data_IF_716154812894
#
_entry.id   IF_716154812894
#
_cell.length_a   1.000
_cell.length_b   1.000
_cell.length_c   1.000
_cell.angle_alpha   90.00
_cell.angle_beta   90.00
_cell.angle_gamma   90.00
#
_symmetry.space_group_name_H-M   'P 1'
#
loop_
_entity.id
_entity.type
_entity.pdbx_description
1 polymer ?
#
# COMPACT_ATOMS: atom_id res chain seq x y z
N UNK A 1 -6.24 -2.32 -22.81
CA UNK A 1 -7.22 -2.75 -22.43
C UNK A 1 -7.54 -1.94 -21.24
N UNK A 2 -6.20 -1.79 -19.89
CA UNK A 2 -6.75 -1.48 -18.79
C UNK A 2 -7.08 -0.12 -18.70
N UNK A 3 -6.18 0.73 -19.80
CA UNK A 3 -6.55 2.14 -19.74
C UNK A 3 -8.36 2.66 -19.74
N UNK A 4 -8.93 1.67 -20.86
CA UNK A 4 -10.13 2.62 -20.42
C UNK A 4 -11.01 2.37 -19.59
N UNK A 5 -10.27 1.09 -18.60
CA UNK A 5 -11.33 0.38 -17.63
C UNK A 5 -11.40 1.23 -16.10
N UNK A 6 -9.48 1.83 -16.04
CA UNK A 6 -9.40 2.86 -15.04
C UNK A 6 -9.95 4.14 -15.14
N UNK A 7 -10.49 5.02 -16.42
CA UNK A 7 -10.62 5.52 -16.32
C UNK A 7 -12.23 6.06 -15.90
N UNK A 8 -12.88 4.79 -16.13
CA UNK A 8 -14.64 4.54 -15.48
C UNK A 8 -14.62 3.98 -14.17
N UNK A 9 -13.36 3.59 -13.61
CA UNK A 9 -13.67 3.36 -12.66
C UNK A 9 -13.22 4.52 -11.27
N UNK A 10 -14.06 4.43 -10.08
CA UNK A 10 -14.05 5.39 -9.18
C UNK A 10 -12.79 4.92 -8.61
N UNK A 11 -12.23 6.30 -7.72
CA UNK A 11 -11.40 6.03 -6.80
C UNK A 11 -11.97 4.88 -5.62
N UNK A 12 -12.62 4.84 -5.13
CA UNK A 12 -13.12 3.87 -3.89
C UNK A 12 -13.37 2.46 -4.78
N UNK A 13 -13.20 2.26 -5.93
CA UNK A 13 -12.79 0.57 -6.45
C UNK A 13 -11.83 0.46 -6.48
N UNK A 14 -11.20 1.70 -6.81
CA UNK A 14 -9.46 1.68 -7.14
C UNK A 14 -8.89 1.17 -5.90
N UNK A 15 -9.14 1.72 -4.69
CA UNK A 15 -8.62 1.58 -3.65
C UNK A 15 -8.91 0.34 -2.72
N UNK A 16 -9.55 -0.13 -2.97
CA UNK A 16 -10.22 -1.53 -2.87
C UNK A 16 -9.79 -2.82 -3.85
N UNK A 17 -9.58 -2.27 -4.87
CA UNK A 17 -8.50 -3.23 -5.86
C UNK A 17 -7.58 -3.09 -5.31
N UNK A 18 -6.86 -2.32 -4.95
CA UNK A 18 -5.55 -1.99 -4.45
C UNK A 18 -5.09 -2.76 -2.67
N UNK A 19 -6.08 -2.22 -2.06
CA UNK A 19 -6.43 -3.50 -0.64
C UNK A 19 -6.47 -4.84 -1.11
N UNK A 20 -6.87 -5.21 -2.26
CA UNK A 20 -7.16 -6.67 -2.41
C UNK A 20 -6.26 -7.26 -2.88
N UNK A 21 -5.53 -6.80 -3.50
CA UNK A 21 -3.95 -6.86 -4.56
C UNK A 21 -3.03 -6.45 -3.67
N UNK A 22 -3.08 -5.93 -2.54
CA UNK A 22 -1.39 -5.90 -1.79
C UNK A 22 -2.06 -7.23 -0.49
N UNK A 23 -2.97 -7.84 -0.14
CA UNK A 23 -3.28 -8.45 0.26
C UNK A 23 -2.86 -9.99 -0.31
N UNK A 24 -3.30 -10.31 -1.68
CA UNK A 24 -2.48 -11.76 -2.20
C UNK A 24 -1.37 -11.35 -2.46
N UNK A 25 -0.51 -10.46 -2.11
CA UNK A 25 0.95 -10.32 -2.40
C UNK A 25 1.08 -10.77 -0.91
N UNK A 26 0.52 -10.17 0.03
CA UNK A 26 1.16 -10.47 1.35
C UNK A 26 0.97 -11.48 1.74
N UNK A 27 -0.16 -12.44 1.66
CA UNK A 27 -0.10 -14.30 1.98
C UNK A 27 0.79 -15.01 0.53
N UNK A 28 1.41 -14.45 -0.47
CA UNK A 28 2.12 -14.86 -1.27
C UNK A 28 3.76 -14.78 -0.77
N UNK A 29 3.92 -14.03 -0.12
CA UNK A 29 5.20 -13.42 0.53
C UNK A 29 5.40 -14.46 2.27
N UNK A 30 4.24 -15.56 2.70
CA UNK A 30 4.12 -15.69 3.75
C UNK A 30 4.60 -15.56 4.94
N UNK A 31 5.37 -15.76 5.66
CA UNK A 31 5.71 -14.55 6.93
C UNK A 31 6.17 -13.68 6.54
N UNK A 32 6.72 -12.97 5.59
CA UNK A 32 7.39 -11.93 5.13
C UNK A 32 6.33 -10.85 4.47
N UNK A 33 4.94 -11.31 4.48
CA UNK A 33 3.95 -10.45 3.78
C UNK A 33 3.36 -9.95 5.54
N UNK A 34 3.57 -10.43 6.56
CA UNK A 34 2.83 -10.15 7.70
C UNK A 34 2.78 -8.72 7.76
N UNK A 35 3.84 -7.64 7.96
CA UNK A 35 3.99 -6.56 7.84
C UNK A 35 4.81 -6.17 6.33
N UNK A 36 3.83 -5.35 6.01
CA UNK A 36 4.52 -5.32 4.42
C UNK A 36 4.88 -3.14 4.15
N UNK A 37 5.69 -2.93 3.83
CA UNK A 37 5.70 -1.75 3.66
C UNK A 37 6.05 -1.31 2.25
N UNK A 38 5.84 -0.78 1.09
CA UNK A 38 5.96 -0.29 -0.23
C UNK A 38 6.07 1.09 -0.51
N UNK A 39 7.14 1.71 -1.18
CA UNK A 39 7.92 3.04 -1.03
C UNK A 39 7.33 3.04 -2.45
N UNK A 40 6.84 4.04 -3.04
CA UNK A 40 7.16 4.71 -4.74
C UNK A 40 7.65 5.95 -4.63
N UNK A 41 8.74 6.10 -5.37
CA UNK A 41 8.89 7.57 -5.91
C UNK A 41 8.95 7.60 -7.46
N UNK A 42 8.17 8.83 -7.30
CA UNK A 42 7.81 8.86 -9.03
C UNK A 42 8.79 9.73 -9.35
N UNK A 43 9.43 10.26 -10.59
CA UNK A 43 9.86 10.60 -10.84
C UNK A 43 9.79 11.24 -12.97
N UNK A 44 10.03 12.08 -12.93
CA UNK A 44 9.84 13.18 -14.84
C UNK A 44 10.03 11.79 -15.78
N UNK A 45 10.83 10.81 -15.76
CA UNK A 45 11.14 9.67 -16.76
C UNK A 45 10.28 8.02 -15.73
N UNK A 46 9.87 8.04 -15.12
CA UNK A 46 9.25 6.49 -14.53
C UNK A 46 9.42 6.63 -12.83
N UNK A 47 9.26 5.43 -12.11
CA UNK A 47 9.44 5.84 -11.09
C UNK A 47 10.42 4.57 -10.81
N UNK A 48 10.85 4.66 -8.95
CA UNK A 48 11.61 3.55 -8.31
C UNK A 48 10.41 3.31 -7.46
N UNK A 49 10.62 2.04 -6.86
CA UNK A 49 9.63 1.35 -5.70
C UNK A 49 10.97 0.42 -4.89
N UNK A 50 10.38 0.93 -3.77
CA UNK A 50 11.11 -0.18 -3.01
C UNK A 50 9.79 -0.85 -1.59
N UNK A 51 10.09 -2.59 -1.61
CA UNK A 51 9.13 -2.87 -0.80
C UNK A 51 9.97 -3.48 0.19
N UNK A 52 9.47 -3.37 1.71
CA UNK A 52 10.31 -4.38 2.71
C UNK A 52 9.35 -4.62 3.99
N UNK A 53 9.58 -5.32 4.73
CA UNK A 53 8.90 -6.03 5.64
C UNK A 53 10.06 -5.87 6.96
N UNK A 54 8.97 -6.53 7.97
CA UNK A 54 9.45 -7.56 9.09
C UNK A 54 10.39 -8.68 8.85
N UNK A 55 11.40 -8.55 9.16
CA UNK A 55 12.33 -9.95 9.01
C UNK A 55 11.09 -11.25 9.88
N UNK A 56 10.44 -12.43 9.24
CA UNK A 56 10.18 -13.37 10.38
C UNK A 56 10.69 -13.73 11.35
N UNK A 57 12.09 -14.07 11.43
CA UNK A 57 12.51 -14.62 12.82
C UNK A 57 12.69 -13.21 13.79
N UNK A 58 12.22 -11.81 13.98
CA UNK A 58 11.81 -11.09 14.21
C UNK A 58 10.53 -10.17 14.93
N UNK A 59 9.44 -10.56 14.04
CA UNK A 59 7.85 -10.53 14.63
C UNK A 59 8.02 -10.72 16.00
N UNK A 60 7.56 -11.35 16.63
CA UNK A 60 7.73 -11.30 18.23
C UNK A 60 8.44 -10.37 18.74
N UNK A 61 9.61 -9.86 18.60
CA UNK A 61 10.29 -8.59 19.07
C UNK A 61 9.53 -7.52 18.35
N UNK A 62 9.40 -7.34 17.09
CA UNK A 62 8.28 -6.24 16.56
C UNK A 62 6.87 -5.70 17.09
N UNK A 63 6.11 -7.03 17.72
CA UNK A 63 5.00 -6.90 18.52
C UNK A 63 5.09 -6.41 19.66
N UNK A 64 6.32 -7.04 20.38
CA UNK A 64 6.39 -6.44 21.83
C UNK A 64 6.67 -5.11 21.90
N UNK A 65 6.71 -4.20 20.80
CA UNK A 65 7.03 -2.61 20.88
C UNK A 65 8.32 -2.46 21.03
N UNK A 66 9.23 -3.23 21.09
CA UNK A 66 10.68 -2.95 21.16
C UNK A 66 11.39 -2.52 19.85
N UNK A 67 12.28 -1.10 20.22
CA UNK A 67 13.00 -0.68 19.31
C UNK A 67 13.72 -1.51 18.61
N UNK A 68 13.44 -2.01 17.50
CA UNK A 68 13.89 -3.07 16.53
C UNK A 68 14.16 -2.08 14.97
N UNK A 69 15.48 -1.30 15.25
CA UNK A 69 15.75 -0.40 13.57
C UNK A 69 16.27 -1.97 12.92
N UNK A 70 16.66 -3.69 13.20
CA UNK A 70 17.00 -4.29 12.80
C UNK A 70 16.20 -5.37 12.24
N UNK A 71 14.57 -4.92 12.62
CA UNK A 71 13.78 -5.60 12.34
C UNK A 71 13.44 -5.71 10.75
N UNK A 72 13.55 -4.81 10.21
CA UNK A 72 13.46 -4.59 8.86
C UNK A 72 14.42 -5.11 7.93
N UNK A 73 13.83 -5.54 6.74
CA UNK A 73 14.53 -5.71 5.57
C UNK A 73 14.19 -5.33 4.22
N UNK A 74 14.91 -5.50 3.57
CA UNK A 74 13.89 -4.90 1.94
C UNK A 74 13.74 -6.33 1.48
N UNK A 75 12.57 -6.34 0.57
CA UNK A 75 12.17 -7.65 0.11
C UNK A 75 12.88 -7.36 -1.03
N UNK A 76 12.29 -6.32 -2.00
CA UNK A 76 12.83 -6.26 -3.88
C UNK A 76 12.76 -4.59 -3.80
N UNK A 77 13.32 -4.28 -4.46
CA UNK A 77 13.34 -2.68 -5.66
C UNK A 77 13.47 -2.88 -6.49
N UNK A 78 12.08 -2.22 -7.28
CA UNK A 78 11.65 -1.98 -8.84
C UNK A 78 11.95 -0.59 -9.28
N UNK A 79 12.08 -0.89 -10.54
CA UNK A 79 12.11 0.52 -11.13
C UNK A 79 11.20 0.45 -12.57
N UNK A 80 10.71 1.46 -12.98
CA UNK A 80 10.23 2.02 -14.54
C UNK A 80 10.25 2.64 -14.84
N UNK A 81 11.29 2.92 -16.17
CA UNK A 81 11.65 4.31 -17.30
C UNK A 81 10.57 4.19 -18.61
N UNK A 82 9.86 4.84 -19.03
CA UNK A 82 8.65 4.72 -19.99
C UNK A 82 9.31 4.81 -20.95
N UNK A 83 10.71 5.56 -21.36
CA UNK A 83 11.12 5.76 -22.87
C UNK A 83 11.55 4.15 -23.25
N UNK A 84 11.49 3.58 -22.78
CA UNK A 84 12.41 2.28 -23.08
C UNK A 84 11.05 0.98 -22.33
N UNK A 85 9.81 1.16 -21.83
CA UNK A 85 9.07 0.93 -21.42
C UNK A 85 9.93 -0.77 -20.54
N UNK A 86 10.85 0.07 -19.83
CA UNK A 86 11.79 -1.27 -19.11
C UNK A 86 10.93 -1.26 -17.45
N UNK A 87 11.57 -2.51 -17.00
CA UNK A 87 10.83 -2.53 -15.82
C UNK A 87 12.39 -3.78 -15.74
N UNK A 88 12.63 -3.10 -14.23
CA UNK A 88 13.57 -4.13 -13.73
C UNK A 88 13.17 -4.11 -12.21
N UNK A 89 13.44 -5.40 -11.99
CA UNK A 89 13.27 -5.63 -10.55
C UNK A 89 14.11 -6.30 -9.90
N UNK A 90 15.13 -6.45 -8.38
CA UNK A 90 15.54 -7.10 -7.70
C UNK A 90 14.91 -7.39 -6.33
N UNK A 91 15.15 -8.54 -6.08
CA UNK A 91 14.92 -9.22 -4.83
C UNK A 91 16.14 -9.70 -4.07
N UNK A 92 15.74 -9.35 -2.42
CA UNK A 92 17.06 -9.43 -1.72
C UNK A 92 17.44 -10.78 -0.97
N UNK A 93 15.88 -11.61 -1.17
CA UNK A 93 15.92 -12.93 -0.88
C UNK A 93 15.77 -13.71 -1.57
N UNK A 94 16.34 -14.94 -1.59
CA UNK A 94 16.35 -16.00 -2.68
C UNK A 94 15.10 -17.12 -2.62
N UNK A 95 14.86 -17.14 -1.81
CA UNK A 95 13.63 -17.70 -1.66
C UNK A 95 12.13 -17.49 -1.93
N UNK A 96 12.85 -15.82 -1.90
CA UNK A 96 11.03 -14.58 -2.29
C UNK A 96 11.67 -14.39 -3.60
N UNK A 97 12.75 -14.71 -4.19
CA UNK A 97 13.32 -14.53 -5.43
C UNK A 97 12.19 -15.83 -6.78
N UNK A 98 12.63 -17.02 -6.05
CA UNK A 98 12.35 -18.14 -6.34
C UNK A 98 10.57 -18.40 -6.56
N UNK A 99 10.22 -17.59 -6.01
CA UNK A 99 8.60 -17.26 -5.30
C UNK A 99 8.12 -16.74 -6.40
N UNK A 100 8.14 -15.16 -6.05
CA UNK A 100 8.10 -14.48 -6.66
C UNK A 100 8.86 -13.91 -8.11
N UNK A 101 9.74 -14.01 -8.41
CA UNK A 101 10.84 -14.25 -9.46
C UNK A 101 10.18 -14.82 -10.89
N UNK A 102 9.32 -15.19 -11.21
CA UNK A 102 8.27 -15.71 -11.78
C UNK A 102 7.33 -14.46 -13.04
N UNK A 103 7.49 -14.88 -13.98
CA UNK A 103 6.11 -13.72 -14.93
C UNK A 103 5.09 -13.35 -14.00
N UNK A 104 4.47 -14.02 -13.21
CA UNK A 104 3.27 -13.95 -12.83
C UNK A 104 3.32 -13.16 -11.55
N UNK A 105 4.02 -13.33 -10.77
CA UNK A 105 4.59 -12.40 -9.50
C UNK A 105 4.93 -11.45 -9.57
N UNK A 106 6.11 -11.07 -10.80
CA UNK A 106 6.45 -9.95 -11.11
C UNK A 106 5.21 -9.08 -11.64
N UNK A 107 4.52 -9.69 -12.44
CA UNK A 107 3.61 -8.99 -12.91
C UNK A 107 2.53 -8.29 -11.99
N UNK A 108 2.09 -9.10 -10.81
CA UNK A 108 1.49 -8.58 -9.65
C UNK A 108 2.31 -7.15 -8.81
N UNK A 109 3.52 -7.52 -8.55
CA UNK A 109 4.08 -6.09 -7.99
C UNK A 109 3.76 -5.60 -9.11
N UNK A 110 4.00 -5.23 -10.31
CA UNK A 110 3.88 -3.96 -11.00
C UNK A 110 2.45 -3.65 -11.23
N UNK A 111 0.90 -4.52 -10.91
CA UNK A 111 0.28 -4.04 -10.74
C UNK A 111 -0.34 -3.28 -10.09
N UNK A 112 -0.08 -3.81 -8.82
CA UNK A 112 0.20 -2.78 -7.82
C UNK A 112 0.71 -1.71 -8.00
N UNK A 113 1.95 -1.32 -7.84
CA UNK A 113 2.92 -0.27 -7.98
C UNK A 113 1.63 0.65 -8.95
N UNK A 114 1.16 0.24 -10.18
CA UNK A 114 0.54 0.69 -10.92
C UNK A 114 -0.47 1.64 -10.87
N UNK A 115 -1.21 0.74 -10.09
CA UNK A 115 -2.55 0.37 -9.60
C UNK A 115 -2.56 2.21 -8.19
N UNK A 116 -1.32 2.17 -7.56
CA UNK A 116 -0.78 2.98 -6.48
C UNK A 116 -0.85 4.40 -7.39
N UNK A 117 -0.03 4.36 -8.15
CA UNK A 117 0.30 5.42 -9.28
C UNK A 117 -0.82 6.10 -9.45
N UNK A 118 -1.88 5.38 -10.04
CA UNK A 118 -3.24 5.60 -11.08
C UNK A 118 -4.05 6.31 -9.72
N UNK A 119 -4.23 5.88 -8.47
CA UNK A 119 -5.00 6.19 -7.68
C UNK A 119 -4.07 7.81 -6.95
N UNK A 120 -2.88 7.75 -6.87
CA UNK A 120 -1.69 8.59 -6.84
C UNK A 120 -2.67 10.15 -7.98
N UNK A 121 -2.27 9.63 -9.07
CA UNK A 121 -2.56 10.89 -9.99
C UNK A 121 -3.98 11.39 -9.67
N UNK A 122 -5.10 10.60 -9.53
CA UNK A 122 -6.72 10.76 -9.47
C UNK A 122 -6.58 11.74 -8.32
N UNK A 123 -6.26 11.64 -7.17
CA UNK A 123 -5.75 12.46 -6.13
C UNK A 123 -5.34 13.78 -6.08
N UNK A 124 -3.96 13.97 -6.66
CA UNK A 124 -3.57 14.81 -6.86
C UNK A 124 -4.17 15.92 -7.70
N UNK A 125 -5.17 15.36 -8.86
CA UNK A 125 -5.93 16.35 -9.37
C UNK A 125 -6.84 16.40 -9.44
N UNK A 126 -7.59 16.01 -8.49
CA UNK A 126 -8.83 16.20 -7.39
C UNK A 126 -8.74 16.68 -6.68
N UNK A 127 -7.58 16.61 -5.81
CA UNK A 127 -7.96 16.63 -4.17
C UNK A 127 -6.60 17.79 -3.73
N UNK A 128 -6.11 17.80 -4.57
CA UNK A 128 -4.22 18.61 -3.84
C UNK A 128 -4.09 19.50 -4.88
N UNK A 129 -3.42 21.14 -4.57
CA UNK A 129 -2.29 22.08 -5.10
C UNK A 129 -1.93 21.60 -6.19
N UNK A 130 -2.02 21.93 -7.27
CA UNK A 130 -1.22 21.30 -9.06
C UNK A 130 -0.24 22.06 -8.89
N UNK A 131 -0.02 23.80 -8.12
CA UNK A 131 1.24 24.21 -8.19
C UNK A 131 2.62 23.61 -7.42
N UNK A 132 2.18 22.55 -6.20
CA UNK A 132 3.50 21.72 -5.53
C UNK A 132 3.57 20.60 -6.37
N UNK A 133 4.25 19.63 -5.99
CA UNK A 133 4.59 18.51 -6.61
C UNK A 133 4.86 17.49 -5.59
N UNK A 134 4.34 16.51 -5.77
CA UNK A 134 3.98 15.03 -5.47
C UNK A 134 4.30 13.95 -5.70
N UNK A 135 5.70 13.40 -5.28
CA UNK A 135 6.41 12.71 -6.07
C UNK A 135 6.99 11.33 -5.19
N UNK A 136 6.08 11.34 -4.09
CA UNK A 136 6.23 9.97 -3.12
C UNK A 136 4.77 8.97 -3.03
N UNK A 137 4.68 8.52 -2.56
CA UNK A 137 3.63 7.09 -1.90
C UNK A 137 4.13 5.86 -1.49
N UNK A 138 3.14 6.20 -0.22
CA UNK A 138 3.34 4.94 0.71
C UNK A 138 2.65 4.15 0.94
N UNK A 139 2.13 2.61 0.70
CA UNK A 139 0.87 1.95 1.41
C UNK A 139 2.18 0.96 2.40
N UNK A 140 1.27 0.98 3.81
CA UNK A 140 0.90 -0.33 4.54
C UNK A 140 0.08 -0.79 4.34
N UNK A 141 0.71 -2.20 4.70
CA UNK A 141 -0.30 -3.72 5.23
C UNK A 141 0.10 -4.32 5.85
N UNK A 142 -0.99 -4.74 6.60
CA UNK A 142 -0.66 -5.65 8.14
C UNK A 142 -1.86 -6.57 7.93
N UNK A 143 -0.94 -7.89 8.36
CA UNK A 143 -1.79 -9.13 8.38
C UNK A 143 -1.96 -9.67 9.70
N UNK A 144 -2.82 -9.53 10.46
CA UNK A 144 -3.37 -10.13 12.09
C UNK A 144 -3.05 -11.30 12.13
N UNK A 145 -3.92 -12.00 11.28
CA UNK A 145 -4.31 -13.40 10.87
C UNK A 145 -3.49 -14.21 9.53
N UNK A 146 -3.91 -15.52 10.15
CA UNK A 146 -2.96 -16.34 8.82
C UNK A 146 -4.34 -16.95 7.86
N UNK A 147 -5.00 -16.60 7.86
CA UNK A 147 -6.40 -16.70 7.04
C UNK A 147 -7.17 -16.00 6.14
N UNK A 148 -6.65 -16.32 5.07
CA UNK A 148 -6.77 -15.17 3.82
C UNK A 148 -8.44 -15.20 3.62
N UNK A 149 -9.50 -16.23 3.74
CA UNK A 149 -10.79 -15.99 3.24
C UNK A 149 -11.30 -14.77 4.61
N UNK A 150 -11.00 -14.75 5.62
CA UNK A 150 -11.65 -13.82 6.19
C UNK A 150 -11.16 -12.87 6.20
N UNK A 151 -10.02 -12.21 5.50
CA UNK A 151 -9.12 -10.74 5.56
C UNK A 151 -10.33 -10.68 4.45
N UNK A 152 -10.67 -11.41 2.87
CA UNK A 152 -11.13 -10.90 2.15
C UNK A 152 -12.40 -10.77 2.46
N UNK A 153 -12.67 -11.26 3.26
CA UNK A 153 -14.51 -11.31 3.80
C UNK A 153 -14.54 -9.74 3.95
N UNK A 154 -13.50 -9.54 5.01
CA UNK A 154 -13.36 -8.07 5.46
C UNK A 154 -13.26 -6.74 4.64
N UNK A 155 -12.38 -6.62 3.78
CA UNK A 155 -12.05 -6.30 2.34
C UNK A 155 -13.28 -5.80 2.10
N UNK A 156 -13.87 -6.82 1.55
CA UNK A 156 -15.48 -6.75 0.75
C UNK A 156 -16.08 -5.42 1.45
N UNK A 157 -15.76 -5.98 2.93
CA UNK A 157 -17.09 -4.93 4.05
C UNK A 157 -16.30 -3.92 4.23
N UNK A 158 -15.11 -3.28 3.96
CA UNK A 158 -14.47 -2.32 4.70
C UNK A 158 -14.91 -1.17 3.72
N UNK A 159 -14.80 0.32 4.47
CA UNK A 159 -14.74 1.59 4.14
C UNK A 159 -13.43 1.94 3.93
N UNK A 160 -13.07 2.81 2.37
CA UNK A 160 -11.65 3.19 2.75
C UNK A 160 -11.90 4.80 2.67
N UNK A 161 -11.71 4.86 3.87
CA UNK A 161 -11.60 6.51 4.61
C UNK A 161 -10.20 7.53 4.41
N UNK A 162 -10.85 8.56 3.44
CA UNK A 162 -9.59 9.47 2.93
C UNK A 162 -9.71 10.69 3.99
N UNK A 163 -8.36 11.36 4.40
CA UNK A 163 -7.67 12.07 5.28
C UNK A 163 -6.84 12.91 4.65
N UNK A 164 -7.15 14.43 4.75
CA UNK A 164 -6.18 15.35 4.46
C UNK A 164 -5.23 15.41 5.98
N UNK A 165 -3.97 15.58 5.91
CA UNK A 165 -2.96 15.47 6.96
C UNK A 165 -2.64 17.27 7.01
N UNK A 166 -3.18 18.09 7.50
CA UNK A 166 -2.66 19.32 7.86
C UNK A 166 -1.59 19.43 8.49
N UNK A 167 -0.11 19.98 7.97
CA UNK A 167 0.98 20.26 8.73
C UNK A 167 1.39 20.32 9.97
N UNK A 168 2.40 19.75 10.66
CA UNK A 168 3.43 20.81 11.63
C UNK A 168 4.24 19.74 11.39
N UNK A 169 4.89 18.70 10.77
CA UNK A 169 5.87 18.62 10.45
C UNK A 169 7.22 18.66 9.36
N UNK A 170 8.17 19.02 10.25
CA UNK A 170 9.31 19.56 9.35
C UNK A 170 9.87 18.53 8.95
N UNK A 171 9.31 17.35 7.87
CA UNK A 171 9.91 16.60 7.09
C UNK A 171 10.28 17.17 5.88
N UNK A 172 11.28 16.47 5.00
CA UNK A 172 11.76 16.77 3.76
C UNK A 172 10.43 16.68 2.55
N UNK A 173 9.99 15.61 3.01
CA UNK A 173 8.70 14.95 2.58
C UNK A 173 7.51 14.89 3.24
N UNK A 174 6.33 15.52 3.62
CA UNK A 174 5.65 15.64 4.41
C UNK A 174 4.88 15.38 3.84
N UNK A 175 3.93 14.03 4.32
CA UNK A 175 2.33 13.56 4.33
C UNK A 175 1.36 14.46 4.23
N UNK A 176 0.84 14.59 3.02
CA UNK A 176 -0.23 15.49 2.88
C UNK A 176 -1.76 14.60 2.72
N UNK A 177 -2.09 13.43 2.71
CA UNK A 177 -3.06 12.75 1.91
C UNK A 177 -3.13 11.42 2.77
N UNK A 178 -4.08 10.90 3.17
CA UNK A 178 -4.04 9.56 3.30
C UNK A 178 -5.48 9.40 3.16
N UNK A 179 -5.31 7.22 2.97
CA UNK A 179 -6.56 6.15 3.08
C UNK A 179 -6.34 5.47 4.06
N UNK A 180 -7.05 5.08 4.56
CA UNK A 180 -7.16 3.99 5.33
C UNK A 180 -8.46 3.49 5.48
N UNK A 181 -7.81 1.85 5.97
CA UNK A 181 -9.44 1.31 5.58
C UNK A 181 -10.00 0.76 7.22
N UNK A 182 -11.47 0.91 7.32
CA UNK A 182 -12.03 0.96 8.36
C UNK A 182 -13.08 0.40 7.99
N UNK A 183 -13.97 -0.20 9.36
CA UNK A 183 -14.93 -0.75 9.31
C UNK A 183 -16.21 -0.30 10.12
N UNK A 184 -17.52 -0.25 9.67
CA UNK A 184 -18.54 -0.11 10.43
C UNK A 184 -18.71 -0.94 11.78
N UNK A 185 -18.24 -0.04 12.82
CA UNK A 185 -18.96 -0.80 14.37
C UNK A 185 -20.48 -0.91 14.17
N UNK A 186 -21.15 -2.53 14.63
CA UNK A 186 -22.47 -2.11 14.61
C UNK A 186 -22.50 -2.27 15.81
N UNK A 187 -22.32 -1.00 16.92
CA UNK A 187 -22.95 -1.16 18.06
C UNK A 187 -24.54 -0.63 18.10
N UNK A 188 -25.37 -1.71 18.88
CA UNK A 188 -26.84 -1.63 18.22
C UNK A 188 -27.06 -1.06 19.41
N UNK A 189 -27.17 0.47 19.54
CA UNK A 189 -27.85 1.41 20.40
C UNK A 189 -28.33 2.54 20.06
N UNK A 190 -29.63 3.09 19.67
CA UNK A 190 -30.10 3.88 20.10
C UNK A 190 -29.38 5.23 19.54
N UNK A 191 -29.02 5.94 18.38
CA UNK A 191 -28.92 7.29 18.06
C UNK A 191 -27.44 7.26 16.83
N UNK A 192 -28.51 7.75 15.71
CA UNK A 192 -27.64 8.02 14.36
C UNK A 192 -26.24 7.97 14.26
N UNK A 193 -25.41 8.07 15.02
CA UNK A 193 -23.48 8.03 14.80
C UNK A 193 -23.38 6.46 14.65
N UNK A 194 -22.83 6.38 13.39
CA UNK A 194 -22.23 5.15 12.68
C UNK A 194 -20.56 5.36 12.80
N UNK A 195 -19.73 4.69 13.88
CA UNK A 195 -18.73 4.67 14.40
C UNK A 195 -17.99 3.82 13.78
N UNK A 196 -16.78 3.83 13.75
CA UNK A 196 -15.57 3.71 12.18
C UNK A 196 -14.35 2.75 13.26
N UNK A 197 -14.06 1.89 13.27
CA UNK A 197 -12.91 1.48 13.34
C UNK A 197 -12.23 0.84 12.67
N UNK A 198 -11.04 0.25 13.02
CA UNK A 198 -9.78 -0.52 12.06
C UNK A 198 -10.30 -1.93 12.18
N UNK A 199 -9.80 -2.67 10.64
CA UNK A 199 -10.50 -4.06 10.39
C UNK A 199 -9.82 -4.33 11.45
N UNK A 200 -10.64 -5.95 11.93
CA UNK A 200 -10.31 -7.20 12.95
C UNK A 200 -8.80 -7.64 12.57
N UNK A 201 -8.95 -8.10 11.05
CA UNK A 201 -7.81 -9.29 10.93
C UNK A 201 -7.02 -8.52 9.93
N UNK A 202 -7.13 -7.07 9.28
CA UNK A 202 -5.73 -6.14 8.52
C UNK A 202 -5.65 -5.10 9.05
N UNK A 203 -5.04 -4.42 8.10
CA UNK A 203 -4.51 -2.86 8.40
C UNK A 203 -4.63 -2.62 6.82
N UNK A 204 -4.32 -1.44 6.34
CA UNK A 204 -4.23 -0.71 5.20
C UNK A 204 -4.15 0.75 5.73
N UNK A 205 -2.91 1.47 4.85
CA UNK A 205 -2.63 2.67 4.74
C UNK A 205 -2.34 3.31 3.79
N UNK A 206 -2.62 4.25 2.35
CA UNK A 206 -1.89 4.68 1.58
C UNK A 206 -1.69 6.43 1.48
N UNK A 207 -0.41 6.71 1.98
CA UNK A 207 -0.29 8.11 2.11
C UNK A 207 0.39 8.52 0.96
N UNK A 208 0.16 9.71 0.63
CA UNK A 208 0.74 11.09 -0.54
C UNK A 208 1.80 11.69 0.18
N UNK A 209 2.83 11.85 -0.16
CA UNK A 209 3.38 13.21 0.09
C UNK A 209 3.82 13.86 -0.79
N UNK A 210 3.59 15.20 -0.38
CA UNK A 210 4.49 16.77 -0.90
C UNK A 210 6.10 16.06 -1.33
N UNK A 211 6.67 16.65 -2.27
CA UNK A 211 8.34 16.64 -2.80
C UNK A 211 8.60 18.31 -2.37
N UNK A 212 9.83 17.42 -1.70
CA UNK A 212 10.60 18.80 -1.65
C UNK A 212 11.79 19.33 -2.92
#
# INVERSE_FOLDING_TARGET
>A
MRDKRIQSQTLDEMLLELVSEIAEYSFALGDWGKYLWTSIYLRDKGYIATSFGVKPSEIERYESQEICTSCFENIYISSYYYLKDNYYIKFFNSSIEKLMGNMRGVKNIRDIENLAIDIHNKVVDSHLDSSKKYNKISIYFERKVPDDEIIFEEIERSIIVRQFINDRFKFPNPPVFMFTALKEDKEDTDGDKIELSYPNYYRFILVVYEGG
#
